data_IF_261873009269
#
_entry.id   IF_261873009269
#
_cell.length_a   1.000
_cell.length_b   1.000
_cell.length_c   1.000
_cell.angle_alpha   90.00
_cell.angle_beta   90.00
_cell.angle_gamma   90.00
#
_symmetry.space_group_name_H-M   'P 1'
#
loop_
_entity.id
_entity.type
_entity.pdbx_description
1 polymer ?
#
# COMPACT_ATOMS: atom_id res chain seq x y z
N UNK A 1 1.50 -57.92 27.16
CA UNK A 1 2.29 -57.52 26.14
C UNK A 1 1.67 -57.38 24.80
N UNK A 2 0.88 -56.68 24.47
CA UNK A 2 -0.28 -56.46 23.44
C UNK A 2 0.54 -56.38 22.50
N UNK A 3 0.40 -57.51 21.57
CA UNK A 3 1.08 -57.46 19.91
C UNK A 3 0.43 -56.65 19.06
N UNK A 4 0.38 -55.69 18.90
CA UNK A 4 0.12 -55.25 17.89
C UNK A 4 -0.27 -55.99 16.28
N UNK A 5 -1.96 -56.18 16.02
CA UNK A 5 -1.72 -57.41 15.20
C UNK A 5 -1.40 -56.09 13.31
N UNK A 6 -0.03 -56.59 12.55
CA UNK A 6 -0.09 -55.82 11.46
C UNK A 6 -0.53 -55.95 10.67
N UNK A 7 -1.02 -55.32 10.10
CA UNK A 7 -2.42 -55.10 9.24
C UNK A 7 -1.91 -54.84 7.33
N UNK A 8 -2.10 -56.54 7.06
CA UNK A 8 -1.30 -56.82 5.90
C UNK A 8 -2.14 -55.75 4.59
N UNK A 9 -3.22 -56.24 4.96
CA UNK A 9 -4.26 -55.57 3.83
C UNK A 9 -4.40 -54.59 3.42
N UNK A 10 -3.77 -53.43 4.59
CA UNK A 10 -4.29 -52.04 4.74
C UNK A 10 -2.72 -51.50 3.61
N UNK A 11 -1.44 -52.62 4.51
CA UNK A 11 -0.33 -51.79 3.48
C UNK A 11 -0.20 -52.42 2.15
N UNK A 12 -0.57 -53.97 1.72
CA UNK A 12 -0.48 -54.09 0.31
C UNK A 12 -1.80 -53.52 -0.66
N UNK A 13 -2.83 -52.38 0.05
CA UNK A 13 -3.78 -51.86 -0.60
C UNK A 13 -3.04 -50.62 -0.98
N UNK A 14 -2.01 -49.57 0.44
CA UNK A 14 -1.36 -48.56 0.21
C UNK A 14 -0.36 -48.85 -0.92
N UNK A 15 0.46 -49.55 -0.66
CA UNK A 15 1.28 -50.15 -1.84
C UNK A 15 1.08 -50.39 -3.39
N UNK A 16 -0.42 -51.01 -3.64
CA UNK A 16 -0.77 -51.13 -4.88
C UNK A 16 -0.84 -49.58 -5.92
N UNK A 17 -1.78 -49.40 -4.97
CA UNK A 17 -2.36 -47.84 -4.89
C UNK A 17 -1.17 -46.90 -5.36
N UNK A 18 -0.50 -46.67 -4.44
CA UNK A 18 0.97 -45.90 -4.61
C UNK A 18 1.86 -46.84 -5.90
N UNK A 19 1.88 -47.64 -6.57
CA UNK A 19 2.87 -48.08 -7.32
C UNK A 19 1.98 -47.66 -8.86
N UNK A 20 0.35 -47.93 -8.62
CA UNK A 20 -0.12 -47.62 -9.76
C UNK A 20 -0.22 -46.38 -10.44
N UNK A 21 -0.13 -45.45 -9.35
CA UNK A 21 -0.51 -43.96 -9.27
C UNK A 21 0.61 -43.52 -10.31
N UNK A 22 1.93 -43.84 -9.48
CA UNK A 22 3.27 -43.40 -10.04
C UNK A 22 3.66 -44.16 -10.80
N UNK A 23 3.74 -45.49 -11.62
CA UNK A 23 3.69 -45.80 -12.75
C UNK A 23 3.36 -45.33 -13.67
N UNK A 24 2.22 -44.49 -13.89
CA UNK A 24 0.62 -43.92 -14.97
C UNK A 24 0.84 -42.22 -14.53
N UNK A 25 2.01 -41.93 -13.88
CA UNK A 25 2.25 -40.59 -13.75
C UNK A 25 0.79 -39.66 -13.23
N UNK A 26 -0.38 -40.70 -12.36
CA UNK A 26 -0.89 -39.79 -12.06
C UNK A 26 -0.83 -39.50 -10.71
N UNK A 27 0.13 -38.92 -10.29
CA UNK A 27 0.80 -38.36 -8.97
C UNK A 27 0.00 -37.18 -8.63
N UNK A 28 -0.82 -36.43 -9.23
CA UNK A 28 -1.58 -35.39 -9.13
C UNK A 28 -2.77 -36.11 -8.45
N UNK A 29 -3.28 -37.06 -8.37
CA UNK A 29 -4.26 -37.85 -7.64
C UNK A 29 -4.18 -38.02 -6.24
N UNK A 30 -2.68 -38.23 -5.95
CA UNK A 30 -1.96 -38.13 -4.63
C UNK A 30 -2.03 -37.20 -3.85
N UNK A 31 -1.87 -35.57 -4.67
CA UNK A 31 -1.39 -34.61 -4.29
C UNK A 31 -2.64 -33.53 -4.62
N UNK A 32 -2.91 -32.99 -3.40
CA UNK A 32 -4.23 -31.88 -3.39
C UNK A 32 -3.33 -30.41 -3.82
N UNK A 33 -3.14 -29.92 -5.36
CA UNK A 33 -2.46 -28.95 -6.11
C UNK A 33 -3.66 -28.18 -5.19
N UNK A 34 -2.77 -27.51 -3.86
CA UNK A 34 -3.68 -25.93 -3.59
C UNK A 34 -2.93 -24.78 -4.75
N UNK A 35 -3.95 -23.87 -5.14
CA UNK A 35 -3.85 -22.67 -5.44
C UNK A 35 -2.87 -21.89 -4.74
N UNK A 36 -1.85 -22.01 -4.84
CA UNK A 36 -0.10 -20.80 -4.45
C UNK A 36 0.62 -21.88 -3.44
N UNK A 37 0.60 -23.35 -3.43
CA UNK A 37 1.24 -24.28 -2.79
C UNK A 37 0.79 -24.18 -1.21
N UNK A 38 1.32 -25.04 -0.51
CA UNK A 38 1.48 -25.54 0.82
C UNK A 38 1.68 -24.43 1.82
N UNK A 39 2.86 -23.30 1.38
CA UNK A 39 3.25 -22.40 2.60
C UNK A 39 2.37 -21.02 1.94
N UNK A 40 1.94 -20.24 3.11
CA UNK A 40 1.61 -18.99 3.13
C UNK A 40 3.13 -17.73 2.52
N UNK A 41 2.53 -17.44 1.60
CA UNK A 41 3.66 -15.91 1.17
C UNK A 41 2.71 -14.69 0.96
N UNK A 42 3.90 -13.59 1.14
CA UNK A 42 3.19 -12.37 1.10
C UNK A 42 2.90 -12.45 -0.33
N UNK A 43 3.40 -12.55 -1.15
CA UNK A 43 2.81 -12.55 -2.38
C UNK A 43 0.96 -13.13 -2.70
N UNK A 44 1.48 -14.76 -2.25
CA UNK A 44 -0.17 -14.97 -2.02
C UNK A 44 -1.14 -14.50 -1.38
N UNK A 45 -0.80 -14.43 -0.17
CA UNK A 45 -1.89 -13.77 0.91
C UNK A 45 -2.37 -12.36 0.22
N UNK A 46 -1.80 -11.63 -0.43
CA UNK A 46 -1.99 -10.27 -0.99
C UNK A 46 -2.74 -10.24 -2.02
N UNK A 47 -2.64 -11.93 -2.96
CA UNK A 47 -3.78 -12.29 -3.85
C UNK A 47 -5.11 -12.97 -3.47
N UNK A 48 -4.92 -12.58 -2.08
CA UNK A 48 -6.30 -13.83 -1.31
C UNK A 48 -6.08 -15.08 -1.28
N UNK A 49 -4.82 -15.72 -1.83
CA UNK A 49 -4.31 -17.01 -1.68
C UNK A 49 -4.09 -17.17 -0.55
N UNK A 50 -4.52 -17.99 0.35
CA UNK A 50 -4.24 -18.83 1.62
C UNK A 50 -3.88 -20.15 1.72
N UNK A 51 -2.39 -20.37 1.90
CA UNK A 51 -2.49 -22.04 2.00
C UNK A 51 -3.31 -22.34 3.08
N UNK A 52 -3.15 -21.76 4.43
CA UNK A 52 -4.10 -22.25 5.31
C UNK A 52 -5.05 -21.28 6.13
N UNK A 53 -5.92 -21.99 6.39
CA UNK A 53 -7.06 -21.41 6.67
C UNK A 53 -6.89 -20.16 7.86
N UNK A 54 -6.13 -20.97 8.68
CA UNK A 54 -5.50 -20.05 10.40
C UNK A 54 -5.11 -18.53 9.96
N UNK A 55 -4.16 -18.91 8.68
CA UNK A 55 -3.85 -17.26 8.39
C UNK A 55 -4.87 -16.50 7.77
N UNK A 56 -5.70 -16.90 6.96
CA UNK A 56 -6.98 -16.20 6.62
C UNK A 56 -7.57 -15.94 7.84
N UNK A 57 -8.51 -16.30 8.94
CA UNK A 57 -8.73 -16.25 9.81
C UNK A 57 -8.12 -14.96 10.73
N UNK A 58 -6.64 -14.98 10.98
CA UNK A 58 -5.93 -14.03 11.31
C UNK A 58 -5.86 -12.58 10.75
N UNK A 59 -6.50 -12.58 9.19
CA UNK A 59 -6.44 -11.22 8.50
C UNK A 59 -7.68 -10.75 8.73
N UNK A 60 -8.41 -11.63 8.79
CA UNK A 60 -10.34 -11.15 8.70
C UNK A 60 -10.12 -10.74 10.00
N UNK A 61 -9.80 -11.00 11.25
CA UNK A 61 -9.54 -10.79 12.11
C UNK A 61 -9.11 -9.73 12.63
N UNK A 62 -8.00 -9.07 11.96
CA UNK A 62 -7.35 -8.04 12.23
C UNK A 62 -8.20 -6.71 13.31
N UNK A 63 -9.49 -6.52 13.14
CA UNK A 63 -10.09 -5.22 13.43
C UNK A 63 -10.52 -4.32 12.70
N UNK A 64 -10.89 -3.66 13.28
CA UNK A 64 -11.10 -2.20 12.24
C UNK A 64 -10.30 -0.96 12.49
N UNK A 65 -10.12 -0.30 11.38
CA UNK A 65 -8.85 1.11 11.27
C UNK A 65 -9.04 1.73 12.34
N UNK A 66 -8.15 2.00 12.98
CA UNK A 66 -8.16 2.89 13.74
C UNK A 66 -7.57 4.14 13.35
N UNK A 67 -7.76 5.46 13.08
CA UNK A 67 -7.31 6.34 12.88
C UNK A 67 -6.24 6.86 14.21
N UNK A 68 -6.78 7.36 15.34
CA UNK A 68 -6.10 7.39 16.60
C UNK A 68 -5.44 6.72 16.83
N UNK A 69 -5.16 5.66 16.81
CA UNK A 69 -3.87 4.59 17.37
C UNK A 69 -2.65 4.93 16.46
N UNK A 70 -3.10 5.23 15.24
CA UNK A 70 -1.55 5.52 14.15
C UNK A 70 -1.25 6.59 14.92
N UNK A 71 -1.97 7.81 14.97
CA UNK A 71 -1.10 9.59 14.71
C UNK A 71 -1.35 9.56 16.10
N UNK A 72 -1.74 8.90 17.24
CA UNK A 72 -1.18 9.01 18.78
C UNK A 72 0.60 8.03 19.19
N UNK A 73 0.97 8.20 17.70
CA UNK A 73 2.08 6.83 17.95
C UNK A 73 3.24 7.82 18.33
N UNK A 74 4.12 7.81 19.19
CA UNK A 74 5.51 8.51 20.04
C UNK A 74 6.56 9.37 18.92
N UNK A 75 6.50 8.05 17.44
CA UNK A 75 7.28 8.55 16.60
C UNK A 75 6.58 9.69 15.91
N UNK A 76 5.60 9.43 15.52
CA UNK A 76 4.32 10.63 14.58
C UNK A 76 4.36 11.51 15.14
N UNK A 77 4.96 12.08 16.61
CA UNK A 77 4.37 12.84 17.44
C UNK A 77 5.64 13.61 17.41
N UNK A 78 6.63 12.72 17.77
CA UNK A 78 8.08 13.44 17.70
C UNK A 78 8.67 14.65 16.20
N UNK A 79 7.86 13.43 15.33
CA UNK A 79 8.48 13.72 13.82
C UNK A 79 7.76 15.20 13.74
N UNK A 80 6.61 15.19 14.14
CA UNK A 80 6.06 16.38 14.29
C UNK A 80 6.56 17.54 14.84
N UNK A 81 7.15 17.69 15.85
CA UNK A 81 7.76 17.97 17.24
C UNK A 81 9.24 18.26 16.62
N UNK A 82 9.66 17.57 15.52
CA UNK A 82 10.77 18.24 15.05
C UNK A 82 10.87 18.95 13.43
N UNK A 83 9.43 18.38 12.77
CA UNK A 83 9.23 19.60 11.86
C UNK A 83 8.91 20.35 12.13
N UNK A 84 8.22 20.99 13.36
CA UNK A 84 7.74 22.73 13.73
C UNK A 84 8.67 23.00 13.84
N UNK A 85 9.75 22.67 14.28
CA UNK A 85 11.09 23.33 14.97
C UNK A 85 12.07 23.86 13.86
N UNK A 86 11.80 22.91 12.69
CA UNK A 86 12.78 22.95 11.42
C UNK A 86 12.29 24.40 10.66
N UNK A 87 10.79 24.00 10.67
CA UNK A 87 9.64 24.64 9.98
C UNK A 87 9.85 26.56 10.54
N UNK A 88 10.15 26.54 12.01
CA UNK A 88 10.40 27.76 12.49
C UNK A 88 11.66 28.35 12.48
N UNK A 89 12.90 27.36 12.03
CA UNK A 89 14.39 27.63 11.36
C UNK A 89 14.31 28.38 9.78
N UNK A 90 13.36 27.77 9.50
CA UNK A 90 13.33 28.17 7.99
C UNK A 90 13.81 26.98 7.14
N UNK A 91 14.27 25.80 7.80
CA UNK A 91 14.85 24.57 7.11
C UNK A 91 14.84 23.21 6.68
N UNK A 92 12.76 23.85 7.08
CA UNK A 92 12.17 22.14 6.49
C UNK A 92 11.83 22.33 4.98
N UNK A 93 11.93 21.29 4.33
CA UNK A 93 11.99 20.84 3.12
C UNK A 93 10.68 19.77 3.27
N UNK A 94 9.79 20.61 1.70
CA UNK A 94 8.73 19.27 1.55
C UNK A 94 9.24 18.34 0.74
N UNK A 95 9.03 17.00 1.25
CA UNK A 95 9.59 15.78 0.62
C UNK A 95 9.56 15.25 -0.87
N UNK A 96 8.13 15.98 -1.57
CA UNK A 96 8.12 15.30 -2.85
C UNK A 96 8.11 16.98 -3.72
N UNK A 97 7.98 18.11 -3.33
CA UNK A 97 8.80 19.68 -3.98
C UNK A 97 10.45 19.79 -4.03
N UNK A 98 10.91 19.20 -2.39
CA UNK A 98 12.39 19.65 -2.53
C UNK A 98 12.40 20.77 -2.00
N UNK A 99 11.00 21.91 -2.00
CA UNK A 99 11.10 23.59 -1.75
C UNK A 99 11.13 23.45 -0.67
N UNK A 100 11.88 24.71 0.25
CA UNK A 100 11.77 24.45 1.36
C UNK A 100 10.63 25.54 1.94
N UNK A 101 9.47 25.03 2.75
CA UNK A 101 8.25 25.87 3.43
C UNK A 101 8.97 27.34 3.87
N UNK A 102 7.96 27.80 3.29
CA UNK A 102 7.70 29.62 3.51
C UNK A 102 7.54 29.49 5.21
N UNK A 103 7.49 30.79 5.86
CA UNK A 103 6.75 30.93 6.99
C UNK A 103 5.43 30.77 7.07
N UNK A 104 4.52 31.15 6.49
CA UNK A 104 3.23 31.10 6.44
C UNK A 104 2.73 29.77 6.16
N UNK A 105 3.85 29.11 4.93
CA UNK A 105 3.11 27.59 5.10
C UNK A 105 2.62 26.93 5.85
N UNK A 106 1.81 26.23 5.32
CA UNK A 106 0.76 24.81 6.11
C UNK A 106 1.72 23.68 5.66
N UNK A 107 2.30 23.00 6.29
CA UNK A 107 2.69 21.76 6.44
C UNK A 107 1.82 20.87 7.38
N UNK A 108 1.72 19.46 6.80
CA UNK A 108 1.23 17.94 7.10
C UNK A 108 2.54 17.05 7.21
N UNK A 109 2.21 16.22 8.19
CA UNK A 109 2.88 15.13 7.91
C UNK A 109 2.55 14.17 7.01
N UNK A 110 2.98 13.50 6.30
CA UNK A 110 2.44 12.45 5.36
C UNK A 110 2.89 11.52 5.53
N UNK A 111 1.81 9.80 5.71
CA UNK A 111 2.55 8.60 5.61
C UNK A 111 2.28 8.63 3.95
N UNK A 112 3.45 8.12 3.11
CA UNK A 112 3.66 7.93 1.95
C UNK A 112 3.12 6.54 1.24
N UNK A 113 3.20 5.45 2.01
CA UNK A 113 1.64 4.55 2.49
C UNK A 113 0.98 4.39 3.19
N UNK A 114 -0.37 5.11 2.81
CA UNK A 114 -1.43 5.26 3.84
C UNK A 114 -1.52 4.14 5.30
N UNK A 115 -1.82 5.07 5.91
CA UNK A 115 -1.70 4.03 7.54
C UNK A 115 -3.07 2.55 7.41
N UNK A 116 -4.10 3.37 6.77
CA UNK A 116 -5.05 2.17 6.26
C UNK A 116 -4.83 0.96 5.51
N UNK A 117 -4.27 1.86 4.35
CA UNK A 117 -3.15 0.45 3.81
C UNK A 117 -2.39 -0.43 4.13
N UNK A 118 -1.26 0.13 5.46
CA UNK A 118 -1.05 -0.55 5.66
C UNK A 118 -1.68 -1.88 6.70
N UNK A 119 -2.65 -1.06 7.50
CA UNK A 119 -3.41 -1.73 8.49
C UNK A 119 -4.42 -3.04 7.62
N UNK A 120 -4.78 -2.93 6.58
CA UNK A 120 -5.39 -3.42 5.50
C UNK A 120 -4.20 -4.61 5.10
N UNK A 121 -3.00 -4.55 4.92
CA UNK A 121 -1.92 -5.14 4.47
C UNK A 121 -2.31 -6.94 4.91
N UNK A 122 -2.17 -7.77 4.23
CA UNK A 122 -2.47 -8.68 4.57
C UNK A 122 -1.24 -9.81 4.55
N UNK A 123 -0.24 -8.81 4.22
CA UNK A 123 1.36 -9.55 4.27
C UNK A 123 1.70 -9.12 5.65
N UNK A 124 1.31 -7.96 6.23
CA UNK A 124 1.75 -7.41 7.33
C UNK A 124 1.06 -8.20 8.45
N UNK A 125 -0.17 -8.84 8.27
CA UNK A 125 -0.50 -10.14 9.32
C UNK A 125 0.31 -10.84 9.79
N UNK A 126 0.87 -11.43 7.96
CA UNK A 126 1.75 -12.90 7.67
C UNK A 126 3.19 -12.47 8.57
N UNK A 127 3.43 -11.36 8.32
CA UNK A 127 4.82 -11.27 8.68
C UNK A 127 4.70 -10.75 10.31
N UNK A 128 3.66 -10.58 11.28
CA UNK A 128 3.49 -10.52 12.79
C UNK A 128 4.14 -9.04 12.72
N UNK A 129 3.99 -8.06 11.93
CA UNK A 129 4.36 -6.90 12.00
C UNK A 129 2.83 -6.28 12.30
N UNK A 130 3.52 -4.88 13.66
CA UNK A 130 2.96 -4.16 14.08
C UNK A 130 2.39 -2.72 13.17
N UNK A 131 0.88 -2.61 12.74
CA UNK A 131 0.56 -2.00 11.96
C UNK A 131 1.03 -0.44 12.22
N UNK A 132 1.19 0.41 13.46
CA UNK A 132 1.02 1.79 14.21
C UNK A 132 3.14 1.72 13.62
N UNK A 133 3.55 0.79 14.19
CA UNK A 133 5.29 0.90 14.13
C UNK A 133 5.35 0.70 12.47
N UNK A 134 4.65 0.42 11.82
CA UNK A 134 5.20 0.05 10.42
C UNK A 134 5.05 1.16 9.92
N UNK A 135 3.62 2.03 9.86
CA UNK A 135 3.20 3.40 9.55
C UNK A 135 3.79 4.35 9.95
N UNK A 136 4.20 4.51 11.22
CA UNK A 136 5.36 5.38 11.96
C UNK A 136 6.67 5.31 11.62
N UNK A 137 7.00 4.27 10.93
CA UNK A 137 8.55 4.57 10.66
C UNK A 137 8.81 5.66 9.88
N UNK A 138 10.38 6.11 10.46
CA UNK A 138 11.23 7.12 9.79
C UNK A 138 10.75 6.92 8.12
N UNK A 139 10.51 6.65 7.34
CA UNK A 139 11.18 6.18 6.00
C UNK A 139 9.83 6.21 5.32
N UNK A 140 8.46 6.21 6.37
CA UNK A 140 7.12 6.20 5.61
C UNK A 140 6.91 8.05 5.91
N UNK A 141 7.24 8.22 6.66
CA UNK A 141 7.03 9.78 7.16
C UNK A 141 7.68 11.08 6.49
N UNK A 142 6.61 11.64 5.70
CA UNK A 142 7.32 12.49 4.61
C UNK A 142 6.64 14.12 5.42
N UNK A 143 7.30 15.10 5.42
CA UNK A 143 6.43 16.68 5.28
C UNK A 143 6.46 17.19 4.15
N UNK A 144 5.08 17.60 3.67
CA UNK A 144 4.65 17.91 2.62
C UNK A 144 3.42 19.11 2.67
N UNK A 145 3.34 19.97 1.57
CA UNK A 145 1.96 21.34 1.56
C UNK A 145 0.88 20.50 2.09
N UNK A 146 0.16 21.14 3.05
CA UNK A 146 -1.18 20.70 3.40
C UNK A 146 -2.48 20.80 2.17
N UNK A 147 -1.62 21.55 0.88
CA UNK A 147 -2.94 21.09 -0.04
C UNK A 147 -3.07 20.12 -1.42
N UNK A 148 -1.80 19.42 -0.95
CA UNK A 148 -1.03 18.13 -1.89
C UNK A 148 -1.96 17.19 -0.60
N UNK A 149 -1.17 16.90 0.75
CA UNK A 149 -2.05 16.45 1.39
C UNK A 149 -3.40 16.18 1.41
N UNK A 150 -3.96 16.82 1.69
CA UNK A 150 -5.90 17.21 1.30
C UNK A 150 -6.03 16.62 0.32
N UNK A 151 -5.33 17.06 -1.07
CA UNK A 151 -5.69 16.19 -2.32
C UNK A 151 -5.27 14.68 -2.60
N UNK A 152 -4.07 14.24 -1.86
CA UNK A 152 -4.29 12.57 -1.88
C UNK A 152 -5.39 11.58 -1.12
N UNK A 153 -5.84 12.05 0.80
CA UNK A 153 -6.72 12.28 1.14
C UNK A 153 -6.74 10.49 1.53
N UNK A 154 -6.95 9.54 0.89
CA UNK A 154 -6.62 7.63 1.35
C UNK A 154 -6.78 7.50 -0.21
N UNK A 155 -6.46 7.96 -1.02
CA UNK A 155 -6.20 7.19 -2.06
C UNK A 155 -4.27 6.70 -1.90
N UNK A 156 -4.23 5.84 -2.59
CA UNK A 156 -2.99 4.53 -3.21
C UNK A 156 -2.25 6.16 -3.87
N UNK A 157 -0.48 5.55 -3.21
CA UNK A 157 0.11 6.89 -4.31
C UNK A 157 -0.01 6.64 -5.65
N UNK A 158 -0.20 5.28 -6.09
CA UNK A 158 -0.15 5.10 -7.40
C UNK A 158 -1.43 6.35 -8.15
N UNK A 159 -2.78 5.60 -7.74
CA UNK A 159 -4.02 6.78 -8.05
C UNK A 159 -3.98 7.96 -7.97
N UNK A 160 -3.00 8.61 -6.81
CA UNK A 160 -2.85 10.48 -6.80
C UNK A 160 -1.76 10.48 -7.84
N UNK A 161 -0.82 9.76 -8.00
CA UNK A 161 0.32 10.15 -9.50
C UNK A 161 -0.42 10.03 -10.68
N UNK A 162 -1.41 8.77 -11.15
CA UNK A 162 -2.44 8.65 -12.21
C UNK A 162 -3.31 10.43 -12.25
N UNK A 163 -3.91 10.54 -10.80
CA UNK A 163 -4.59 11.84 -11.43
C UNK A 163 -3.90 13.73 -11.54
N UNK A 164 -2.86 13.01 -10.74
CA UNK A 164 -1.73 14.49 -11.23
C UNK A 164 -0.98 14.45 -12.44
N UNK A 165 -1.03 13.46 -13.16
CA UNK A 165 -0.31 13.42 -14.67
C UNK A 165 -1.52 13.66 -15.24
N UNK A 166 -3.23 13.12 -15.26
CA UNK A 166 -4.11 13.07 -16.03
C UNK A 166 -4.30 15.07 -15.84
N UNK A 167 -4.71 15.36 -14.69
CA UNK A 167 -5.07 16.84 -14.57
C UNK A 167 -3.45 17.59 -15.16
N UNK A 168 -2.22 17.11 -15.23
CA UNK A 168 -1.21 18.13 -15.72
C UNK A 168 -1.57 18.28 -17.50
N UNK A 169 -1.88 16.94 -18.03
CA UNK A 169 -2.20 16.75 -19.34
C UNK A 169 -3.50 17.63 -19.82
N UNK A 170 -4.58 17.72 -19.28
CA UNK A 170 -6.01 18.33 -19.20
C UNK A 170 -5.54 20.19 -18.98
N UNK A 171 -4.25 20.34 -18.46
CA UNK A 171 -4.19 21.78 -18.32
C UNK A 171 -3.13 22.30 -19.02
N UNK A 172 -2.06 21.16 -20.03
CA UNK A 172 -1.30 21.33 -21.05
C UNK A 172 -2.13 21.80 -22.27
N UNK A 173 -3.48 20.57 -22.65
CA UNK A 173 -4.35 20.79 -23.54
C UNK A 173 -4.97 21.74 -23.61
N UNK A 174 -5.55 22.78 -22.46
CA UNK A 174 -6.04 23.71 -22.19
C UNK A 174 -5.29 25.13 -22.79
N UNK A 175 -4.39 24.88 -22.04
CA UNK A 175 -3.19 26.14 -23.11
C UNK A 175 -2.97 25.75 -24.24
N UNK A 176 -2.81 24.92 -24.64
CA UNK A 176 -2.43 24.72 -26.43
C UNK A 176 -3.66 24.90 -27.07
N UNK A 177 -4.99 25.19 -26.68
CA UNK A 177 -6.43 25.08 -26.98
C UNK A 177 -6.02 26.65 -27.12
N UNK A 178 -6.07 27.43 -26.04
CA UNK A 178 -6.23 28.62 -26.06
C UNK A 178 -5.18 29.50 -26.58
N UNK A 179 -3.86 28.96 -26.70
CA UNK A 179 -2.44 29.42 -27.67
C UNK A 179 -2.72 29.62 -28.94
N UNK A 180 -3.43 28.48 -29.48
CA UNK A 180 -3.89 28.57 -31.00
C UNK A 180 -5.08 29.18 -31.42
N UNK A 181 -5.60 29.82 -30.31
CA UNK A 181 -6.36 31.40 -31.06
C UNK A 181 -5.69 32.24 -30.89
N UNK A 182 -6.40 33.12 -32.70
CA UNK A 182 -5.71 34.23 -33.56
C UNK A 182 -5.98 35.60 -32.21
N UNK A 183 -7.31 35.18 -31.23
CA UNK A 183 -7.39 36.38 -30.49
C UNK A 183 -8.15 35.76 -29.45
N UNK A 184 -7.30 36.48 -28.18
CA UNK A 184 -8.03 35.70 -26.90
C UNK A 184 -8.92 37.21 -26.07
N UNK A 185 -9.97 36.68 -26.07
CA UNK A 185 -10.86 37.54 -24.61
C UNK A 185 -9.66 38.10 -23.33
N UNK A 186 -9.79 38.89 -22.77
CA UNK A 186 -9.76 39.24 -21.62
C UNK A 186 -9.72 37.88 -20.69
N UNK A 187 -10.45 37.64 -20.28
CA UNK A 187 -11.10 36.59 -19.84
C UNK A 187 -10.27 35.19 -19.63
N UNK A 188 -10.18 34.64 -21.46
CA UNK A 188 -9.09 33.33 -21.87
C UNK A 188 -7.52 33.88 -21.66
N UNK A 189 -7.09 34.96 -21.23
CA UNK A 189 -5.86 35.65 -21.07
C UNK A 189 -5.77 35.39 -19.41
N UNK A 190 -6.59 35.79 -18.58
CA UNK A 190 -6.37 35.54 -17.20
C UNK A 190 -6.44 33.83 -16.73
N UNK A 191 -7.53 33.12 -17.45
CA UNK A 191 -7.21 31.84 -17.58
C UNK A 191 -6.30 31.12 -17.61
N UNK A 192 -5.67 31.62 -18.98
CA UNK A 192 -4.32 31.11 -19.50
C UNK A 192 -2.96 31.34 -18.60
N UNK A 193 -2.62 32.66 -17.84
CA UNK A 193 -2.52 32.93 -16.85
C UNK A 193 -2.29 32.29 -15.98
N UNK A 194 -3.54 31.81 -15.39
CA UNK A 194 -4.19 30.87 -14.05
C UNK A 194 -3.72 29.51 -14.66
N UNK A 195 -3.59 28.84 -15.81
CA UNK A 195 -2.94 27.61 -16.01
C UNK A 195 -2.06 27.31 -15.95
N UNK A 196 -0.95 28.19 -16.97
CA UNK A 196 0.57 28.68 -16.77
C UNK A 196 1.02 28.76 -14.93
N UNK A 197 0.30 29.07 -14.34
CA UNK A 197 1.10 28.88 -12.78
C UNK A 197 0.80 27.37 -12.30
N UNK A 198 -0.07 26.62 -13.07
CA UNK A 198 -0.41 25.51 -12.21
C UNK A 198 0.44 23.93 -12.66
N UNK A 199 1.36 24.61 -13.99
CA UNK A 199 2.36 23.78 -14.44
C UNK A 199 3.91 23.86 -13.85
#
# INVERSE_FOLDING_TARGET
>A
MNVEKFDWTEELHQTMVKSLVTSFGLDFLLLNDRKGGDVDTIHNVRNGIYATEAERQRYEGRGDYDSHHYHSHENYIATNRKGKRAHQAGTLTDAYTGEVFASDDKKNLDHIISAKEIHDDPGRILAERDGAELANDASNLAFTHESLNKSKKADSMDAFICTLQKNREDTLRQIAELESKATLTEKEKECLISLRKKI
#
